data_IF_350871620932
#
_entry.id   IF_350871620932
#
_cell.length_a   1.000
_cell.length_b   1.000
_cell.length_c   1.000
_cell.angle_alpha   90.00
_cell.angle_beta   90.00
_cell.angle_gamma   90.00
#
_symmetry.space_group_name_H-M   'P 1'
#
loop_
_entity.id
_entity.type
_entity.pdbx_description
1 polymer ?
#
# COMPACT_ATOMS: atom_id res chain seq x y z
N UNK A 1 63.17 9.43 40.43
CA UNK A 1 62.25 8.51 40.73
C UNK A 1 62.78 7.17 40.42
N UNK A 2 62.11 6.25 42.02
CA UNK A 2 62.66 4.93 41.82
C UNK A 2 61.51 4.09 41.08
N UNK A 3 61.62 3.67 40.14
CA UNK A 3 61.03 2.38 39.79
C UNK A 3 60.97 1.15 40.48
N UNK A 4 59.90 0.72 41.01
CA UNK A 4 59.50 -0.44 42.00
C UNK A 4 59.56 -1.14 41.23
N UNK A 5 60.09 -2.70 41.53
CA UNK A 5 59.63 -3.95 40.67
C UNK A 5 58.19 -4.04 40.34
N UNK A 6 57.42 -3.58 42.02
CA UNK A 6 55.64 -3.74 41.56
C UNK A 6 55.38 -3.06 40.44
N UNK A 7 55.80 -1.54 40.73
CA UNK A 7 55.49 -0.80 39.55
C UNK A 7 55.39 -1.73 37.86
N UNK A 8 56.70 -1.99 37.42
CA UNK A 8 56.98 -2.84 36.47
C UNK A 8 55.85 -3.84 35.86
N UNK A 9 55.82 -5.00 36.65
CA UNK A 9 54.71 -5.88 37.27
C UNK A 9 53.50 -5.37 36.78
N UNK A 10 52.97 -4.14 37.31
CA UNK A 10 51.60 -3.88 37.30
C UNK A 10 51.39 -2.81 36.05
N UNK A 11 52.53 -2.31 35.17
CA UNK A 11 52.55 -1.52 33.87
C UNK A 11 52.31 -3.25 33.03
N UNK A 12 53.04 -4.45 33.44
CA UNK A 12 52.77 -5.47 32.26
C UNK A 12 51.07 -5.84 32.11
N UNK A 13 50.79 -6.55 33.42
CA UNK A 13 49.16 -6.22 33.64
C UNK A 13 48.51 -5.96 33.18
N UNK A 14 48.90 -4.50 33.12
CA UNK A 14 47.70 -3.39 32.09
C UNK A 14 48.05 -3.59 31.41
N UNK A 15 49.45 -3.45 29.96
CA UNK A 15 49.78 -3.94 29.27
C UNK A 15 48.97 -4.98 28.10
N UNK A 16 48.94 -6.30 29.19
CA UNK A 16 48.32 -7.44 28.79
C UNK A 16 46.96 -7.37 29.04
N UNK A 17 46.40 -6.71 29.75
CA UNK A 17 44.72 -6.54 29.68
C UNK A 17 44.36 -5.72 28.58
N UNK A 18 45.03 -4.76 28.24
CA UNK A 18 44.55 -3.93 26.80
C UNK A 18 45.06 -4.58 25.36
N UNK A 19 46.07 -5.28 26.00
CA UNK A 19 45.89 -6.61 24.90
C UNK A 19 44.57 -7.30 24.28
N UNK A 20 44.68 -8.39 25.39
CA UNK A 20 43.21 -9.05 25.32
C UNK A 20 41.79 -8.14 25.11
N UNK A 21 41.99 -7.12 25.36
CA UNK A 21 40.66 -6.02 25.05
C UNK A 21 40.98 -5.66 23.84
N UNK A 22 42.40 -5.73 23.33
CA UNK A 22 41.89 -5.36 21.75
C UNK A 22 41.95 -6.17 21.00
N UNK A 23 42.36 -7.43 21.34
CA UNK A 23 42.22 -8.68 20.24
C UNK A 23 40.27 -9.04 20.54
N UNK A 24 39.71 -8.91 22.00
CA UNK A 24 38.44 -9.19 21.72
C UNK A 24 37.55 -8.34 20.70
N UNK A 25 37.77 -7.38 20.77
CA UNK A 25 37.46 -6.18 19.52
C UNK A 25 37.42 -6.52 18.44
N UNK A 26 38.93 -7.10 17.89
CA UNK A 26 39.52 -7.49 16.71
C UNK A 26 38.34 -8.93 16.24
N UNK A 27 38.34 -10.00 17.34
CA UNK A 27 37.85 -11.01 17.20
C UNK A 27 35.77 -10.87 16.92
N UNK A 28 35.43 -9.61 16.98
CA UNK A 28 34.11 -9.41 17.33
C UNK A 28 33.86 -8.72 15.79
N UNK A 29 34.97 -7.54 15.47
CA UNK A 29 34.76 -7.03 13.93
C UNK A 29 34.79 -7.90 13.21
N UNK A 30 35.83 -9.10 13.55
CA UNK A 30 36.08 -10.45 12.34
C UNK A 30 34.22 -11.32 12.43
N UNK A 31 33.84 -11.23 13.68
CA UNK A 31 32.63 -12.54 13.62
C UNK A 31 31.48 -11.68 13.07
N UNK A 32 31.54 -10.80 13.41
CA UNK A 32 30.68 -9.72 12.73
C UNK A 32 30.45 -8.89 11.58
N UNK A 33 31.48 -8.84 10.52
CA UNK A 33 31.76 -8.43 9.64
C UNK A 33 31.92 -6.93 9.47
N UNK A 34 31.25 -6.06 10.72
CA UNK A 34 31.03 -5.07 11.01
C UNK A 34 32.71 -4.13 10.88
N UNK A 35 32.85 -2.58 10.67
CA UNK A 35 33.77 -1.80 10.98
C UNK A 35 33.68 -1.71 12.33
N UNK A 36 32.35 -1.21 12.55
CA UNK A 36 32.19 0.09 13.62
C UNK A 36 31.04 -1.28 14.31
N UNK A 37 31.06 -1.88 15.20
CA UNK A 37 30.07 -2.59 16.49
C UNK A 37 29.40 -1.88 17.54
N UNK A 38 30.17 -0.85 18.22
CA UNK A 38 29.65 -0.28 19.57
C UNK A 38 30.27 1.24 18.84
N UNK A 39 28.89 2.30 19.33
CA UNK A 39 28.72 4.11 19.35
C UNK A 39 30.08 4.18 19.54
N UNK A 40 31.27 3.68 20.55
CA UNK A 40 31.58 4.21 21.40
C UNK A 40 33.29 4.41 20.40
N UNK A 41 32.95 3.31 20.00
CA UNK A 41 34.33 3.08 18.78
C UNK A 41 34.54 4.32 17.67
N UNK A 42 33.53 4.68 17.37
CA UNK A 42 33.34 5.93 16.63
C UNK A 42 32.04 6.39 16.54
N UNK A 43 31.70 7.62 17.29
CA UNK A 43 30.60 8.07 17.27
C UNK A 43 30.61 9.09 16.02
N UNK A 44 31.28 9.30 15.30
CA UNK A 44 31.23 10.01 13.89
C UNK A 44 30.49 9.32 13.24
N UNK A 45 31.24 8.20 12.53
CA UNK A 45 30.78 7.26 11.52
C UNK A 45 29.36 6.56 12.20
N UNK A 46 29.49 6.49 13.58
CA UNK A 46 27.94 5.78 13.65
C UNK A 46 26.79 6.69 13.30
N UNK A 47 26.89 7.95 13.64
CA UNK A 47 26.29 8.64 13.29
C UNK A 47 25.86 9.28 11.34
N UNK A 48 26.74 8.87 10.89
CA UNK A 48 26.44 8.57 9.24
C UNK A 48 25.69 7.07 9.03
N UNK A 49 26.33 6.33 9.62
CA UNK A 49 25.52 4.78 9.68
C UNK A 49 24.32 5.13 9.74
N UNK A 50 23.62 5.55 11.02
CA UNK A 50 22.36 5.73 11.25
C UNK A 50 21.39 6.60 10.47
N UNK A 51 22.25 7.84 10.02
CA UNK A 51 21.02 8.51 8.78
C UNK A 51 21.19 7.54 7.59
N UNK A 52 21.95 6.83 7.25
CA UNK A 52 21.92 6.19 5.99
C UNK A 52 21.25 5.09 6.39
N UNK A 53 20.69 4.22 7.75
CA UNK A 53 19.74 3.60 7.77
C UNK A 53 18.25 4.21 7.95
N UNK A 54 18.23 5.68 8.51
CA UNK A 54 16.96 6.03 8.40
C UNK A 54 17.08 6.35 6.53
N UNK A 55 17.39 6.56 5.96
CA UNK A 55 17.27 6.74 4.24
C UNK A 55 17.27 6.12 3.79
N UNK A 56 17.68 4.40 4.05
CA UNK A 56 17.24 3.52 3.75
C UNK A 56 15.89 2.94 4.23
N UNK A 57 15.41 2.95 5.11
CA UNK A 57 14.51 2.61 6.04
C UNK A 57 12.87 3.82 5.24
N UNK A 58 13.56 4.76 4.82
CA UNK A 58 12.44 5.81 4.51
C UNK A 58 11.80 5.69 3.26
N UNK A 59 13.17 5.39 2.53
CA UNK A 59 13.33 4.82 0.99
C UNK A 59 12.24 3.24 0.65
N UNK A 60 12.72 2.20 1.52
CA UNK A 60 12.01 0.90 1.54
C UNK A 60 10.51 1.36 2.14
N UNK A 61 9.68 2.34 3.08
CA UNK A 61 9.02 2.47 3.06
C UNK A 61 7.83 3.37 2.37
N UNK A 62 8.59 3.95 1.48
CA UNK A 62 8.13 4.74 0.28
C UNK A 62 7.87 3.71 -1.14
N UNK A 63 8.73 2.68 -1.01
CA UNK A 63 8.64 1.52 -1.84
C UNK A 63 7.12 0.94 -1.72
N UNK A 64 6.91 0.22 -0.38
CA UNK A 64 5.66 -0.57 -0.24
C UNK A 64 4.53 0.88 -0.20
N UNK A 65 4.21 2.05 -0.02
CA UNK A 65 3.53 2.49 -0.11
C UNK A 65 3.10 2.68 -2.05
N UNK A 66 4.24 2.53 -2.66
CA UNK A 66 4.13 2.94 -4.21
C UNK A 66 3.44 1.10 -4.71
N UNK A 67 3.93 0.07 -4.04
CA UNK A 67 3.36 -0.93 -4.33
C UNK A 67 1.84 -1.25 -3.84
N UNK A 68 1.31 -0.32 -2.88
CA UNK A 68 0.08 -0.20 -2.49
C UNK A 68 -1.33 0.63 -3.26
N UNK A 69 -0.59 1.67 -3.90
CA UNK A 69 -1.05 2.62 -4.58
C UNK A 69 -1.11 1.62 -6.13
N UNK A 70 -0.14 1.01 -6.75
CA UNK A 70 -0.16 0.68 -7.29
C UNK A 70 -1.16 -0.44 -7.35
N UNK A 71 -1.57 -1.47 -6.67
CA UNK A 71 -2.64 -2.71 -6.05
C UNK A 71 -4.14 -1.63 -5.90
N UNK A 72 -3.87 -0.48 -5.71
CA UNK A 72 -5.45 0.06 -5.23
C UNK A 72 -5.56 0.95 -7.09
N UNK A 73 -4.73 1.15 -7.64
CA UNK A 73 -4.98 1.73 -9.22
C UNK A 73 -5.70 0.24 -10.21
N UNK A 74 -4.61 -0.68 -10.06
CA UNK A 74 -5.05 -1.54 -10.73
C UNK A 74 -6.39 -2.15 -10.43
N UNK A 75 -7.02 -2.24 -9.41
CA UNK A 75 -8.36 -2.34 -8.90
C UNK A 75 -9.20 -1.65 -9.19
N UNK A 76 -9.09 -0.13 -9.41
CA UNK A 76 -9.71 0.88 -9.83
C UNK A 76 -9.75 1.00 -11.15
N UNK A 77 -8.71 0.21 -12.10
CA UNK A 77 -8.90 0.05 -12.86
C UNK A 77 -9.50 -0.78 -13.96
N UNK A 78 -9.36 -2.21 -13.30
CA UNK A 78 -10.26 -3.20 -13.38
C UNK A 78 -11.96 -3.00 -13.08
N UNK A 79 -12.38 -2.61 -12.09
CA UNK A 79 -13.94 -1.58 -12.24
C UNK A 79 -14.14 -0.96 -13.37
N UNK A 80 -13.71 0.37 -13.67
CA UNK A 80 -13.72 0.89 -14.31
C UNK A 80 -13.61 0.28 -15.51
N UNK A 81 -13.21 -0.38 -16.49
CA UNK A 81 -12.98 -1.36 -17.34
C UNK A 81 -14.08 -2.56 -17.39
N UNK A 82 -15.04 -2.78 -16.67
CA UNK A 82 -16.35 -3.02 -16.48
C UNK A 82 -17.57 -2.28 -16.38
N UNK A 83 -17.10 -1.50 -16.18
CA UNK A 83 -18.09 -0.13 -16.08
C UNK A 83 -18.43 -0.01 -17.51
N UNK A 84 -17.11 -0.20 -18.63
CA UNK A 84 -17.11 0.63 -19.58
C UNK A 84 -17.65 -0.26 -20.78
N UNK A 85 -17.54 -1.53 -20.28
CA UNK A 85 -17.75 -2.92 -21.27
C UNK A 85 -19.53 -2.39 -20.99
N UNK A 86 -19.77 -2.70 -19.70
CA UNK A 86 -21.33 -2.38 -19.49
C UNK A 86 -21.82 -1.11 -19.87
N UNK A 87 -21.46 -0.13 -20.09
CA UNK A 87 -21.66 1.32 -20.89
C UNK A 87 -22.04 1.20 -22.51
N UNK A 88 -20.94 0.06 -22.62
CA UNK A 88 -20.95 -0.06 -24.24
C UNK A 88 -22.14 -0.80 -24.82
N UNK A 89 -22.76 -1.92 -23.67
CA UNK A 89 -23.51 -2.90 -23.75
C UNK A 89 -24.86 -1.92 -23.65
N UNK A 90 -25.45 -1.07 -22.83
CA UNK A 90 -26.53 -0.28 -22.77
C UNK A 90 -26.43 0.66 -23.79
N UNK A 91 -25.36 1.12 -24.68
CA UNK A 91 -25.54 1.62 -25.74
C UNK A 91 -25.77 1.40 -27.17
N UNK A 92 -25.33 -0.53 -27.21
CA UNK A 92 -26.21 -0.87 -27.88
C UNK A 92 -27.67 -1.72 -27.89
N UNK A 93 -28.11 -1.58 -26.92
CA UNK A 93 -29.16 -1.51 -26.09
C UNK A 93 -30.10 -0.39 -26.58
N UNK A 94 -29.61 0.51 -26.25
CA UNK A 94 -30.68 1.85 -26.54
C UNK A 94 -30.79 2.19 -28.40
N UNK A 95 -29.41 1.74 -28.88
CA UNK A 95 -29.45 2.38 -30.35
C UNK A 95 -30.53 0.74 -31.01
N UNK A 96 -30.65 -0.19 -30.49
CA UNK A 96 -31.65 -0.77 -30.91
C UNK A 96 -33.06 -0.35 -31.06
N UNK A 97 -33.03 -0.31 -29.38
CA UNK A 97 -34.41 0.75 -29.18
C UNK A 97 -34.98 1.71 -30.04
N UNK A 98 -34.24 2.61 -30.25
CA UNK A 98 -34.40 3.32 -30.99
C UNK A 98 -34.98 3.21 -32.49
N UNK A 99 -35.04 2.08 -32.91
CA UNK A 99 -35.66 1.63 -33.76
C UNK A 99 -37.07 1.77 -33.86
N UNK A 100 -38.31 2.95 -34.89
CA UNK A 100 -39.47 2.99 -34.84
C UNK A 100 -40.27 1.65 -34.95
N UNK A 101 -39.89 0.83 -35.93
CA UNK A 101 -40.64 -0.67 -35.62
C UNK A 101 -40.64 -1.83 -34.67
N UNK A 102 -40.11 -1.16 -34.03
CA UNK A 102 -40.08 -2.02 -32.63
C UNK A 102 -41.30 -2.40 -31.17
N UNK A 103 -41.99 -3.32 -31.79
CA UNK A 103 -43.34 -3.51 -30.83
C UNK A 103 -43.24 -2.72 -29.61
N UNK A 104 -43.95 -1.97 -28.56
CA UNK A 104 -43.91 -1.74 -27.15
C UNK A 104 -43.81 -2.88 -26.16
N UNK A 105 -43.86 -4.12 -26.00
CA UNK A 105 -43.66 -4.94 -25.16
C UNK A 105 -41.97 -5.48 -25.36
N UNK A 106 -41.28 -5.40 -26.72
CA UNK A 106 -40.26 -5.46 -26.73
C UNK A 106 -39.42 -4.62 -26.46
N UNK A 107 -39.82 -2.87 -26.28
CA UNK A 107 -39.12 -2.02 -25.50
C UNK A 107 -39.24 -1.81 -24.15
N UNK A 108 -40.09 -2.80 -23.47
CA UNK A 108 -40.09 -2.69 -22.53
C UNK A 108 -39.23 -3.90 -21.62
N UNK A 109 -38.98 -4.91 -22.55
CA UNK A 109 -38.40 -5.79 -22.35
C UNK A 109 -36.87 -5.60 -22.49
N UNK A 110 -36.57 -4.26 -23.12
CA UNK A 110 -34.85 -3.74 -23.17
C UNK A 110 -34.72 -2.96 -22.50
N UNK A 111 -35.74 -2.37 -21.65
CA UNK A 111 -36.09 -1.18 -20.66
C UNK A 111 -35.18 -1.77 -19.37
N UNK A 112 -35.89 -2.80 -19.12
CA UNK A 112 -35.60 -3.91 -18.23
C UNK A 112 -34.10 -4.81 -18.16
N UNK A 113 -33.64 -5.08 -19.16
CA UNK A 113 -32.18 -4.90 -19.57
C UNK A 113 -31.15 -4.19 -19.11
N UNK A 114 -31.79 -2.83 -19.75
CA UNK A 114 -31.19 -1.63 -18.73
C UNK A 114 -30.92 -1.24 -17.60
N UNK A 115 -31.94 -2.11 -16.74
CA UNK A 115 -32.10 -1.64 -15.02
C UNK A 115 -31.48 -2.49 -14.48
N UNK A 116 -31.39 -4.05 -15.11
CA UNK A 116 -30.77 -4.92 -14.78
C UNK A 116 -29.14 -4.57 -15.01
N UNK A 117 -28.18 -3.86 -15.76
CA UNK A 117 -27.20 -3.27 -15.81
C UNK A 117 -26.83 -2.21 -15.18
N UNK A 118 -27.77 -1.68 -15.14
CA UNK A 118 -27.62 -0.52 -14.13
C UNK A 118 -27.32 -1.02 -12.77
N UNK A 119 -28.39 -2.02 -11.71
CA UNK A 119 -28.01 -2.50 -10.91
C UNK A 119 -26.89 -3.25 -10.62
N UNK A 120 -26.22 -3.80 -11.78
CA UNK A 120 -24.71 -4.61 -11.98
C UNK A 120 -23.99 -3.21 -11.89
N UNK A 121 -24.09 -2.16 -12.28
CA UNK A 121 -22.72 -1.38 -12.50
C UNK A 121 -22.92 -0.92 -10.69
N UNK A 122 -23.95 -0.32 -10.60
CA UNK A 122 -23.94 -0.16 -8.86
C UNK A 122 -23.61 -0.76 -7.88
N UNK A 123 -23.88 -2.22 -8.01
CA UNK A 123 -22.61 -3.52 -7.30
C UNK A 123 -21.32 -2.71 -7.31
N UNK A 124 -20.88 -2.77 -9.24
CA UNK A 124 -19.38 -2.89 -9.57
C UNK A 124 -18.58 -1.52 -8.62
N UNK A 125 -19.36 -0.70 -8.87
CA UNK A 125 -18.65 0.68 -8.38
C UNK A 125 -18.82 0.80 -6.77
N UNK A 126 -19.55 -0.24 -6.04
CA UNK A 126 -19.63 -0.53 -4.70
C UNK A 126 -18.26 -1.75 -3.93
N UNK A 127 -17.89 -1.81 -4.89
CA UNK A 127 -16.36 -2.95 -4.99
C UNK A 127 -15.13 -1.99 -3.93
N UNK A 128 -14.82 -2.88 -3.05
CA UNK A 128 -14.27 -2.98 -2.01
C UNK A 128 -12.11 -3.57 -2.35
N UNK A 129 -11.42 -2.97 -2.28
CA UNK A 129 -9.91 -2.82 -2.01
C UNK A 129 -9.81 -3.02 -0.87
N UNK A 130 -9.67 -4.19 -0.33
CA UNK A 130 -9.26 -4.42 1.37
C UNK A 130 -10.08 -4.23 2.37
N UNK A 131 -10.26 -2.94 3.30
CA UNK A 131 -11.51 -2.25 3.76
C UNK A 131 -12.00 -1.13 3.91
N UNK A 132 -11.70 -0.96 2.19
CA UNK A 132 -12.06 0.23 1.60
C UNK A 132 -12.75 0.45 0.56
N UNK A 133 -14.04 1.28 0.27
CA UNK A 133 -14.38 1.28 -1.15
C UNK A 133 -13.39 2.06 -1.48
N UNK A 134 -13.76 1.59 -2.91
CA UNK A 134 -12.36 2.32 -3.85
C UNK A 134 -13.05 3.64 -5.05
N UNK A 135 -14.66 3.81 -4.90
CA UNK A 135 -15.07 4.98 -5.04
C UNK A 135 -15.34 5.66 -4.10
N UNK A 136 -15.18 5.73 -2.81
CA UNK A 136 -16.07 6.74 -1.65
C UNK A 136 -14.83 7.82 -1.14
N UNK A 137 -14.30 7.83 -2.24
CA UNK A 137 -13.63 9.20 -1.77
C UNK A 137 -12.45 9.37 -0.32
N UNK A 138 -13.68 10.22 0.33
CA UNK A 138 -12.57 10.14 1.92
C UNK A 138 -13.24 9.53 3.29
N UNK A 139 -14.62 9.15 2.69
CA UNK A 139 -15.60 7.93 3.19
C UNK A 139 -15.59 6.65 3.07
N UNK A 140 -14.37 5.94 3.31
CA UNK A 140 -14.25 4.46 2.36
C UNK A 140 -14.68 3.55 3.01
N UNK A 141 -15.26 3.77 4.60
CA UNK A 141 -16.27 2.89 5.25
C UNK A 141 -17.41 2.65 4.67
N UNK A 142 -17.89 3.60 4.22
CA UNK A 142 -19.63 3.77 4.00
C UNK A 142 -19.77 2.97 2.28
N UNK A 143 -20.56 2.78 1.51
CA UNK A 143 -21.08 2.30 0.74
C UNK A 143 -21.16 3.61 -0.70
N UNK A 144 -20.41 3.89 -1.20
CA UNK A 144 -20.54 5.46 -2.21
C UNK A 144 -21.58 5.58 -2.86
N UNK A 145 -22.30 4.39 -3.79
CA UNK A 145 -23.50 4.80 -4.17
C UNK A 145 -24.63 3.88 -3.79
N UNK A 146 -25.53 4.99 -3.61
CA UNK A 146 -26.79 3.84 -3.00
C UNK A 146 -27.98 4.53 -4.44
N UNK A 147 -28.35 2.98 -4.06
CA UNK A 147 -29.95 3.03 -5.18
C UNK A 147 -31.08 3.29 -5.11
N UNK A 148 -31.60 4.16 -5.14
CA UNK A 148 -33.37 5.10 -3.99
C UNK A 148 -33.64 4.28 -5.34
N UNK A 149 -34.49 2.72 -5.01
CA UNK A 149 -35.84 1.95 -5.58
C UNK A 149 -36.96 2.21 -5.48
N UNK A 150 -37.41 3.16 -6.68
CA UNK A 150 -38.87 3.59 -6.58
C UNK A 150 -40.06 1.82 -6.18
N UNK A 151 -41.02 2.35 -5.51
CA UNK A 151 -42.28 1.44 -5.41
C UNK A 151 -42.61 0.34 -5.90
N UNK A 152 -41.71 0.29 -7.38
CA UNK A 152 -42.49 -0.53 -8.39
C UNK A 152 -40.80 -1.13 -9.12
N UNK A 153 -39.84 -0.95 -7.90
CA UNK A 153 -38.67 -1.97 -8.13
C UNK A 153 -37.68 -1.36 -9.22
N UNK A 154 -37.84 -0.03 -9.74
CA UNK A 154 -37.52 0.54 -10.69
C UNK A 154 -36.02 1.01 -9.71
N UNK A 155 -34.92 1.30 -10.51
CA UNK A 155 -34.25 2.49 -9.57
C UNK A 155 -34.54 4.00 -9.99
N UNK A 156 -35.14 4.43 -9.24
CA UNK A 156 -35.54 5.82 -9.61
C UNK A 156 -34.32 6.82 -9.32
N UNK A 157 -33.24 6.64 -9.07
CA UNK A 157 -32.32 7.29 -8.79
C UNK A 157 -30.93 6.63 -8.23
N UNK A 158 -29.91 6.60 -8.36
CA UNK A 158 -28.15 6.57 -7.77
C UNK A 158 -27.62 7.71 -7.36
N UNK A 159 -27.73 7.64 -6.03
CA UNK A 159 -27.53 8.77 -5.17
C UNK A 159 -26.07 8.95 -5.09
N UNK A 160 -24.83 9.65 -5.00
CA UNK A 160 -23.26 9.57 -4.24
C UNK A 160 -23.47 10.22 -2.38
N UNK A 161 -23.19 9.85 -1.81
CA UNK A 161 -22.90 10.14 -0.12
C UNK A 161 -21.85 10.84 -0.04
#
# INVERSE_FOLDING_TARGET
MRVTNNMMAKKMLYNLNQGMERLGRLNDKLSSGKEVTLPSHDPAAVARIMRLRTTLMETEQYRNNVDDMLSWLEATDSVLGSVGEALHRVRELVIYGANDNLPDESRLALADEVDQILRGLVFTANSTHGVRHLFAGHRTAEAPFVTVVGADGEIESVAYN
#
